data_IF_212484270433
#
_entry.id   IF_212484270433
#
_cell.length_a   1.000
_cell.length_b   1.000
_cell.length_c   1.000
_cell.angle_alpha   90.00
_cell.angle_beta   90.00
_cell.angle_gamma   90.00
#
_symmetry.space_group_name_H-M   'P 1'
#
loop_
_entity.id
_entity.type
_entity.pdbx_description
1 polymer ?
2 water ?
#
# COMPACT_ATOMS: atom_id res chain seq x y z
N UNK A 26 -11.72 3.50 18.67
CA UNK A 26 -12.68 3.61 19.81
C UNK A 26 -13.85 2.68 19.67
N UNK A 27 -14.23 2.16 20.82
CA UNK A 27 -15.11 1.00 20.91
C UNK A 27 -16.54 1.35 20.45
N UNK A 28 -17.02 2.54 20.80
CA UNK A 28 -18.34 3.01 20.36
C UNK A 28 -18.43 3.16 18.85
N UNK A 29 -17.37 3.72 18.25
CA UNK A 29 -17.33 3.91 16.82
C UNK A 29 -17.44 2.55 16.12
N UNK A 30 -16.64 1.61 16.61
CA UNK A 30 -16.61 0.26 16.05
C UNK A 30 -17.99 -0.36 16.09
N UNK A 31 -18.68 -0.20 17.22
CA UNK A 31 -20.03 -0.75 17.37
C UNK A 31 -21.00 -0.15 16.38
N UNK A 32 -20.95 1.17 16.20
CA UNK A 32 -21.90 1.87 15.30
C UNK A 32 -21.66 1.39 13.86
N UNK A 33 -20.39 1.33 13.46
CA UNK A 33 -19.98 0.89 12.11
C UNK A 33 -20.36 -0.57 11.83
N UNK A 34 -20.16 -1.46 12.79
CA UNK A 34 -20.52 -2.86 12.53
C UNK A 34 -22.02 -3.00 12.26
N UNK A 35 -22.83 -2.33 13.07
CA UNK A 35 -24.29 -2.43 12.92
C UNK A 35 -24.74 -1.79 11.62
N UNK A 36 -24.21 -0.59 11.36
CA UNK A 36 -24.49 0.11 10.12
C UNK A 36 -24.12 -0.69 8.88
N UNK A 37 -22.96 -1.33 8.88
CA UNK A 37 -22.53 -2.09 7.72
C UNK A 37 -23.48 -3.28 7.42
N UNK A 38 -23.99 -3.93 8.47
CA UNK A 38 -24.93 -5.02 8.26
C UNK A 38 -26.29 -4.51 7.77
N UNK A 39 -26.57 -3.21 8.00
CA UNK A 39 -27.77 -2.49 7.53
C UNK A 39 -27.47 -1.57 6.34
N UNK A 40 -26.32 -1.76 5.69
CA UNK A 40 -25.81 -0.78 4.70
C UNK A 40 -26.72 -0.47 3.55
N UNK A 41 -27.63 -1.38 3.22
CA UNK A 41 -28.57 -1.12 2.16
C UNK A 41 -29.51 0.06 2.41
N UNK A 42 -29.75 0.42 3.68
CA UNK A 42 -30.46 1.66 3.98
C UNK A 42 -29.60 2.86 4.39
N UNK A 43 -28.32 2.84 4.00
CA UNK A 43 -27.40 3.99 4.15
C UNK A 43 -27.15 4.61 2.80
N UNK A 44 -27.32 5.92 2.70
CA UNK A 44 -27.22 6.59 1.41
C UNK A 44 -26.81 8.06 1.58
N UNK A 45 -26.81 8.84 0.51
CA UNK A 45 -26.31 10.22 0.58
C UNK A 45 -27.14 11.07 1.54
N UNK A 46 -28.36 10.61 1.88
CA UNK A 46 -29.27 11.41 2.67
C UNK A 46 -29.19 11.06 4.16
N UNK A 47 -28.49 9.97 4.48
CA UNK A 47 -28.22 9.55 5.87
C UNK A 47 -27.53 10.64 6.67
N UNK A 48 -27.97 10.89 7.90
CA UNK A 48 -27.24 11.78 8.77
C UNK A 48 -27.07 11.13 10.14
N UNK A 49 -27.23 11.88 11.22
CA UNK A 49 -27.05 11.31 12.56
C UNK A 49 -25.79 10.57 12.89
N UNK A 50 -25.92 9.55 13.75
CA UNK A 50 -24.79 8.85 14.33
C UNK A 50 -23.98 8.05 13.31
N UNK A 51 -24.68 7.45 12.36
CA UNK A 51 -24.02 6.74 11.27
C UNK A 51 -23.13 7.68 10.40
N UNK A 52 -23.66 8.81 9.91
CA UNK A 52 -22.77 9.74 9.19
C UNK A 52 -21.61 10.20 10.05
N UNK A 53 -21.85 10.53 11.31
CA UNK A 53 -20.78 10.99 12.17
C UNK A 53 -19.71 9.94 12.45
N UNK A 54 -20.12 8.72 12.75
CA UNK A 54 -19.15 7.63 13.00
C UNK A 54 -18.32 7.32 11.76
N UNK A 55 -18.95 7.23 10.62
CA UNK A 55 -18.17 6.95 9.40
C UNK A 55 -17.16 8.08 9.19
N UNK A 56 -17.63 9.33 9.32
CA UNK A 56 -16.80 10.54 9.15
C UNK A 56 -15.58 10.56 10.07
N UNK A 57 -15.85 10.36 11.36
CA UNK A 57 -14.82 10.29 12.40
C UNK A 57 -13.81 9.19 12.11
N UNK A 58 -14.31 8.04 11.69
CA UNK A 58 -13.47 6.87 11.44
C UNK A 58 -12.43 7.17 10.32
N UNK A 59 -12.88 7.82 9.23
CA UNK A 59 -12.04 8.13 8.11
C UNK A 59 -11.06 9.25 8.49
N UNK A 60 -11.50 10.14 9.37
CA UNK A 60 -10.61 11.15 9.92
C UNK A 60 -9.50 10.48 10.72
N UNK A 61 -9.84 9.53 11.60
CA UNK A 61 -8.84 8.78 12.34
C UNK A 61 -7.90 8.03 11.42
N UNK A 62 -8.41 7.42 10.36
CA UNK A 62 -7.57 6.80 9.34
C UNK A 62 -6.61 7.87 8.69
N UNK A 63 -7.15 9.02 8.34
CA UNK A 63 -6.39 10.07 7.68
C UNK A 63 -5.20 10.55 8.54
N UNK A 64 -5.38 10.53 9.85
CA UNK A 64 -4.37 10.92 10.82
C UNK A 64 -3.49 9.78 11.30
N UNK A 65 -3.70 8.56 10.80
CA UNK A 65 -2.91 7.41 11.21
C UNK A 65 -3.17 7.00 12.67
N UNK A 66 -4.20 7.56 13.30
CA UNK A 66 -4.54 7.26 14.73
C UNK A 66 -5.20 5.88 14.87
N UNK A 67 -5.67 5.34 13.74
CA UNK A 67 -6.10 3.94 13.63
C UNK A 67 -5.57 3.50 12.27
N UNK A 68 -5.51 2.20 12.02
CA UNK A 68 -5.02 1.68 10.71
C UNK A 68 -5.73 0.37 10.31
N UNK A 69 -5.85 0.10 9.00
CA UNK A 69 -6.60 -1.04 8.46
C UNK A 69 -6.01 -2.38 8.94
N UNK A 70 -4.69 -2.46 9.03
CA UNK A 70 -3.98 -3.65 9.46
C UNK A 70 -2.86 -3.19 10.38
N UNK A 71 -2.60 -3.97 11.42
CA UNK A 71 -1.54 -3.64 12.35
C UNK A 71 -0.75 -4.90 12.72
N UNK A 72 0.53 -4.71 12.96
CA UNK A 72 1.40 -5.83 13.26
C UNK A 72 1.31 -6.17 14.74
N UNK A 73 1.02 -7.44 15.00
CA UNK A 73 0.90 -7.88 16.40
C UNK A 73 2.25 -8.40 16.88
N UNK A 74 2.43 -8.51 18.20
CA UNK A 74 3.55 -9.27 18.77
C UNK A 74 3.02 -10.65 18.55
N UNK A 75 3.88 -11.54 18.07
CA UNK A 75 3.43 -12.65 17.26
C UNK A 75 3.93 -12.39 15.84
N UNK A 76 4.23 -11.13 15.57
CA UNK A 76 4.84 -10.68 14.33
C UNK A 76 4.01 -10.87 13.08
N UNK A 77 2.69 -10.84 13.17
CA UNK A 77 1.88 -10.94 11.97
C UNK A 77 0.88 -9.81 11.92
N UNK A 78 0.36 -9.58 10.73
CA UNK A 78 -0.49 -8.41 10.52
C UNK A 78 -1.98 -8.83 10.62
N UNK A 79 -2.74 -8.13 11.45
CA UNK A 79 -4.16 -8.38 11.68
C UNK A 79 -4.98 -7.27 11.10
N UNK A 80 -6.03 -7.64 10.35
CA UNK A 80 -6.99 -6.72 9.75
C UNK A 80 -8.00 -6.20 10.79
N UNK A 81 -8.18 -4.87 10.81
CA UNK A 81 -9.25 -4.25 11.57
C UNK A 81 -10.43 -4.06 10.59
N UNK A 82 -11.22 -5.11 10.44
CA UNK A 82 -12.34 -5.19 9.48
C UNK A 82 -13.31 -4.03 9.60
N UNK A 83 -13.64 -3.58 10.80
CA UNK A 83 -14.58 -2.43 10.93
C UNK A 83 -14.08 -1.20 10.15
N UNK A 84 -12.77 -1.02 10.05
CA UNK A 84 -12.22 0.10 9.29
C UNK A 84 -12.43 -0.03 7.77
N UNK A 85 -12.24 -1.22 7.24
CA UNK A 85 -12.69 -1.48 5.88
C UNK A 85 -14.21 -1.25 5.69
N UNK A 86 -15.01 -1.56 6.71
CA UNK A 86 -16.45 -1.34 6.63
C UNK A 86 -16.78 0.16 6.64
N UNK A 87 -16.09 0.96 7.46
CA UNK A 87 -16.26 2.42 7.44
C UNK A 87 -16.00 2.98 6.05
N UNK A 88 -14.89 2.56 5.44
CA UNK A 88 -14.52 3.02 4.07
C UNK A 88 -15.62 2.67 3.06
N UNK A 89 -16.10 1.42 3.11
CA UNK A 89 -17.18 0.97 2.23
C UNK A 89 -18.50 1.74 2.45
N UNK A 90 -18.78 2.17 3.66
CA UNK A 90 -20.01 2.95 3.97
C UNK A 90 -19.91 4.36 3.40
N UNK A 91 -18.68 4.88 3.36
CA UNK A 91 -18.41 6.22 2.91
C UNK A 91 -18.74 6.35 1.43
N UNK A 92 -18.65 5.23 0.70
CA UNK A 92 -19.09 5.20 -0.73
C UNK A 92 -20.58 5.45 -0.83
N UNK A 93 -21.33 5.00 0.17
CA UNK A 93 -22.78 5.11 0.17
C UNK A 93 -23.26 6.48 0.66
N UNK A 94 -22.53 7.02 1.62
CA UNK A 94 -22.76 8.31 2.21
C UNK A 94 -22.39 9.43 1.24
N UNK A 95 -21.41 9.22 0.38
CA UNK A 95 -20.88 10.35 -0.38
C UNK A 95 -21.34 10.24 -1.82
N UNK A 96 -21.84 11.34 -2.39
CA UNK A 96 -22.36 11.35 -3.74
C UNK A 96 -21.26 11.50 -4.79
N UNK A 97 -21.48 10.97 -5.98
CA UNK A 97 -20.75 11.45 -7.15
C UNK A 97 -20.98 12.96 -7.27
N UNK A 98 -19.91 13.71 -7.55
CA UNK A 98 -20.09 15.15 -7.78
C UNK A 98 -19.02 15.67 -8.74
N UNK A 99 -19.26 16.87 -9.28
CA UNK A 99 -18.31 17.49 -10.18
C UNK A 99 -17.19 18.06 -9.33
N UNK A 100 -15.96 17.75 -9.67
CA UNK A 100 -14.84 18.15 -8.84
C UNK A 100 -13.94 19.05 -9.69
N UNK A 101 -13.87 20.31 -9.28
CA UNK A 101 -13.25 21.33 -10.12
C UNK A 101 -11.74 21.11 -10.15
N UNK A 102 -11.09 21.83 -11.05
CA UNK A 102 -9.64 21.92 -11.04
C UNK A 102 -8.88 21.20 -12.15
N UNK A 103 -9.58 20.73 -13.18
CA UNK A 103 -8.94 20.08 -14.33
C UNK A 103 -8.42 21.11 -15.34
N UNK A 104 -7.79 20.67 -16.44
CA UNK A 104 -7.29 21.64 -17.42
C UNK A 104 -8.38 22.47 -18.09
N UNK A 105 -8.05 23.75 -18.33
CA UNK A 105 -9.00 24.73 -18.90
C UNK A 105 -10.31 24.83 -18.14
N UNK A 106 -10.19 25.01 -16.83
CA UNK A 106 -11.34 25.10 -15.94
C UNK A 106 -12.37 23.94 -16.08
N UNK A 107 -11.90 22.76 -16.51
CA UNK A 107 -12.73 21.54 -16.63
C UNK A 107 -12.72 20.79 -15.30
N UNK A 108 -13.47 19.70 -15.24
CA UNK A 108 -13.77 19.06 -13.97
C UNK A 108 -13.60 17.55 -14.02
N UNK A 109 -13.57 16.94 -12.82
CA UNK A 109 -13.60 15.48 -12.69
C UNK A 109 -14.99 15.07 -12.16
N UNK A 110 -15.19 13.77 -12.00
CA UNK A 110 -16.49 13.21 -11.61
C UNK A 110 -16.25 11.96 -10.75
N UNK A 111 -16.37 12.14 -9.44
CA UNK A 111 -16.03 11.10 -8.47
C UNK A 111 -16.66 11.41 -7.12
N UNK A 112 -16.55 10.46 -6.19
CA UNK A 112 -17.19 10.61 -4.93
C UNK A 112 -16.26 10.53 -3.74
N UNK A 113 -14.94 10.62 -3.98
CA UNK A 113 -13.96 10.61 -2.91
C UNK A 113 -13.18 11.94 -2.91
N UNK A 114 -13.23 12.70 -1.79
CA UNK A 114 -12.45 13.97 -1.81
C UNK A 114 -10.95 13.79 -1.59
N UNK A 115 -10.20 14.76 -2.08
CA UNK A 115 -8.78 14.85 -1.76
C UNK A 115 -8.54 14.92 -0.27
N UNK A 116 -7.53 14.19 0.19
CA UNK A 116 -7.00 14.36 1.56
C UNK A 116 -6.82 15.84 1.92
N UNK A 117 -6.40 16.62 0.92
CA UNK A 117 -5.98 18.01 1.10
C UNK A 117 -7.12 19.03 0.91
N UNK A 118 -8.35 18.55 0.76
CA UNK A 118 -9.53 19.38 0.65
C UNK A 118 -9.58 20.32 1.86
N UNK A 119 -9.53 21.60 1.49
CA UNK A 119 -9.57 22.71 2.46
C UNK A 119 -8.34 22.93 3.31
N UNK A 120 -7.27 22.18 3.03
CA UNK A 120 -6.07 22.29 3.84
C UNK A 120 -5.40 23.65 3.58
N UNK A 121 -4.94 24.31 4.64
CA UNK A 121 -4.13 25.52 4.64
C UNK A 121 -2.79 25.12 5.20
N UNK A 122 -1.93 26.11 5.38
CA UNK A 122 -0.64 25.92 5.98
C UNK A 122 -0.73 25.26 7.36
N UNK A 123 -1.77 25.57 8.16
CA UNK A 123 -1.91 24.93 9.47
C UNK A 123 -1.88 23.39 9.39
N UNK A 124 -2.64 22.85 8.45
CA UNK A 124 -2.76 21.38 8.29
C UNK A 124 -1.49 20.78 7.74
N UNK A 125 -0.89 21.42 6.74
CA UNK A 125 0.40 20.91 6.21
C UNK A 125 1.57 20.99 7.20
N UNK A 126 1.58 22.05 7.98
CA UNK A 126 2.55 22.26 9.06
C UNK A 126 2.43 21.13 10.04
N UNK A 127 1.23 20.86 10.50
CA UNK A 127 1.04 19.81 11.47
C UNK A 127 1.43 18.43 10.94
N UNK A 128 1.07 18.14 9.69
CA UNK A 128 1.30 16.79 9.15
C UNK A 128 2.78 16.53 8.86
N UNK A 129 3.52 17.53 8.35
CA UNK A 129 4.97 17.45 8.25
C UNK A 129 5.51 16.67 7.05
N UNK A 130 4.70 16.40 6.05
CA UNK A 130 5.15 15.71 4.85
C UNK A 130 5.23 16.66 3.70
N UNK A 131 5.85 16.23 2.61
CA UNK A 131 6.02 17.08 1.44
C UNK A 131 5.13 16.57 0.34
N UNK A 132 4.38 17.47 -0.30
CA UNK A 132 3.40 17.09 -1.32
C UNK A 132 3.65 17.89 -2.58
N UNK A 133 4.38 17.23 -3.48
CA UNK A 133 4.83 17.84 -4.71
C UNK A 133 3.73 17.76 -5.71
N UNK A 134 3.44 18.89 -6.38
CA UNK A 134 2.48 18.91 -7.42
C UNK A 134 2.96 17.96 -8.52
N UNK A 135 2.11 17.10 -9.09
CA UNK A 135 0.66 17.07 -8.82
C UNK A 135 0.21 15.77 -8.21
N UNK A 136 0.80 15.44 -7.07
CA UNK A 136 0.45 14.19 -6.39
C UNK A 136 -1.03 14.22 -5.99
N UNK A 137 -1.61 13.04 -5.85
CA UNK A 137 -3.01 12.83 -5.54
C UNK A 137 -3.06 11.91 -4.31
N UNK A 138 -3.73 12.39 -3.28
CA UNK A 138 -3.99 11.54 -2.09
C UNK A 138 -5.45 11.63 -1.70
N UNK A 139 -6.10 10.49 -1.62
CA UNK A 139 -7.55 10.51 -1.24
C UNK A 139 -7.70 10.58 0.28
N UNK A 140 -8.72 11.30 0.76
CA UNK A 140 -9.00 11.36 2.21
C UNK A 140 -9.15 9.96 2.83
N UNK A 141 -8.56 9.78 4.00
CA UNK A 141 -8.40 8.51 4.81
C UNK A 141 -7.07 7.80 4.67
N UNK A 142 -6.22 8.28 3.78
CA UNK A 142 -4.80 7.82 3.72
C UNK A 142 -3.96 8.65 4.67
N UNK A 143 -3.15 7.98 5.49
CA UNK A 143 -2.27 8.61 6.48
C UNK A 143 -0.95 8.79 5.79
N UNK A 144 -0.46 10.01 5.81
CA UNK A 144 0.92 10.30 5.42
C UNK A 144 1.64 10.88 6.59
N UNK A 145 2.67 10.14 7.02
CA UNK A 145 3.45 10.49 8.21
C UNK A 145 4.45 11.61 8.01
N UNK A 146 4.89 12.21 9.13
CA UNK A 146 5.84 13.29 8.99
C UNK A 146 7.09 12.84 8.23
N UNK A 147 7.61 13.72 7.42
CA UNK A 147 8.90 13.52 6.73
C UNK A 147 8.82 12.55 5.54
N UNK A 148 7.61 12.07 5.22
CA UNK A 148 7.35 11.40 3.93
C UNK A 148 7.52 12.42 2.84
N UNK A 149 7.89 11.95 1.66
CA UNK A 149 7.98 12.80 0.46
C UNK A 149 7.13 12.17 -0.66
N UNK A 150 6.11 12.90 -1.07
CA UNK A 150 5.22 12.49 -2.15
C UNK A 150 5.62 13.27 -3.42
N UNK A 151 6.31 12.57 -4.29
CA UNK A 151 6.53 13.03 -5.64
C UNK A 151 5.17 12.87 -6.36
N UNK A 152 5.02 13.32 -7.63
CA UNK A 152 3.79 13.07 -8.34
C UNK A 152 3.53 11.56 -8.33
N UNK A 153 2.40 11.18 -7.74
CA UNK A 153 2.09 9.83 -7.30
C UNK A 153 0.65 9.81 -6.81
N UNK A 154 0.19 8.60 -6.49
CA UNK A 154 -1.19 8.36 -6.06
C UNK A 154 -1.25 7.47 -4.82
N UNK A 155 -1.88 7.99 -3.77
CA UNK A 155 -2.08 7.24 -2.53
C UNK A 155 -3.60 7.11 -2.32
N UNK A 156 -4.07 5.87 -2.22
CA UNK A 156 -5.50 5.57 -2.22
C UNK A 156 -6.03 5.45 -0.81
N UNK A 157 -7.35 5.36 -0.73
CA UNK A 157 -8.05 5.20 0.51
C UNK A 157 -7.48 4.27 1.55
N UNK A 158 -7.43 4.71 2.81
CA UNK A 158 -7.11 3.81 3.88
C UNK A 158 -5.65 3.39 3.92
N UNK A 159 -4.79 3.93 3.02
CA UNK A 159 -3.37 3.61 3.04
C UNK A 159 -2.71 4.22 4.28
N UNK A 160 -1.55 3.68 4.62
CA UNK A 160 -0.79 4.13 5.77
C UNK A 160 0.64 4.20 5.32
N UNK A 161 1.13 5.42 5.13
CA UNK A 161 2.46 5.72 4.70
C UNK A 161 3.21 6.31 5.89
N UNK A 162 4.11 5.50 6.45
CA UNK A 162 4.80 5.85 7.71
C UNK A 162 6.01 6.75 7.54
N UNK A 163 6.55 7.22 8.67
CA UNK A 163 7.53 8.29 8.72
C UNK A 163 8.69 8.11 7.75
N UNK A 164 9.02 9.16 7.00
CA UNK A 164 10.23 9.19 6.20
C UNK A 164 10.14 8.35 4.94
N UNK A 165 8.94 7.89 4.59
CA UNK A 165 8.75 7.07 3.39
C UNK A 165 8.99 7.97 2.17
N UNK A 166 9.61 7.42 1.14
CA UNK A 166 9.79 8.15 -0.11
C UNK A 166 8.93 7.48 -1.19
N UNK A 167 7.96 8.23 -1.70
CA UNK A 167 6.99 7.81 -2.71
C UNK A 167 7.41 8.58 -3.98
N UNK A 168 8.18 7.88 -4.80
CA UNK A 168 8.77 8.48 -6.02
C UNK A 168 7.75 8.66 -7.15
N UNK A 169 8.21 9.33 -8.22
CA UNK A 169 7.33 9.75 -9.31
C UNK A 169 6.65 8.57 -10.00
N UNK A 170 5.33 8.73 -10.14
CA UNK A 170 4.44 7.76 -10.72
C UNK A 170 4.47 6.45 -9.96
N UNK A 171 4.77 6.53 -8.67
CA UNK A 171 4.51 5.40 -7.80
C UNK A 171 3.01 5.39 -7.43
N UNK A 172 2.57 4.28 -6.86
CA UNK A 172 1.18 4.15 -6.45
C UNK A 172 1.12 3.38 -5.15
N UNK A 173 0.36 3.91 -4.19
CA UNK A 173 0.11 3.24 -2.94
C UNK A 173 -1.40 2.99 -2.92
N UNK A 174 -1.73 1.74 -3.19
CA UNK A 174 -3.10 1.27 -3.33
C UNK A 174 -3.91 1.21 -2.02
N UNK A 175 -5.21 1.00 -2.19
CA UNK A 175 -6.11 1.05 -1.04
C UNK A 175 -5.70 0.10 0.09
N UNK A 176 -5.70 0.65 1.32
CA UNK A 176 -5.36 -0.03 2.61
C UNK A 176 -3.94 -0.46 2.78
N UNK A 177 -3.07 -0.11 1.83
CA UNK A 177 -1.71 -0.62 1.79
C UNK A 177 -0.96 -0.06 2.99
N UNK A 178 -0.10 -0.86 3.59
CA UNK A 178 0.67 -0.45 4.74
C UNK A 178 2.14 -0.34 4.28
N UNK A 179 2.67 0.88 4.33
CA UNK A 179 4.04 1.21 3.92
C UNK A 179 4.87 1.66 5.11
N UNK A 180 5.88 0.88 5.40
CA UNK A 180 6.67 1.07 6.58
C UNK A 180 7.53 2.32 6.68
N UNK A 181 8.11 2.48 7.85
CA UNK A 181 8.99 3.61 8.07
C UNK A 181 10.21 3.48 7.16
N UNK A 182 10.63 4.61 6.58
CA UNK A 182 11.85 4.73 5.75
C UNK A 182 11.84 3.93 4.48
N UNK A 183 10.67 3.42 4.11
CA UNK A 183 10.51 2.68 2.88
C UNK A 183 10.73 3.57 1.68
N UNK A 184 11.48 3.06 0.71
CA UNK A 184 11.67 3.82 -0.54
C UNK A 184 10.95 3.07 -1.67
N UNK A 185 9.87 3.64 -2.14
CA UNK A 185 9.20 3.18 -3.33
C UNK A 185 9.73 4.01 -4.52
N UNK A 186 10.47 3.33 -5.36
CA UNK A 186 11.21 4.03 -6.45
C UNK A 186 10.26 4.40 -7.57
N UNK A 187 10.77 5.09 -8.60
CA UNK A 187 9.93 5.48 -9.73
C UNK A 187 9.09 4.36 -10.30
N UNK A 188 7.81 4.62 -10.51
CA UNK A 188 6.94 3.74 -11.19
C UNK A 188 6.65 2.48 -10.38
N UNK A 189 6.86 2.52 -9.07
CA UNK A 189 6.56 1.33 -8.24
C UNK A 189 5.09 1.34 -7.80
N UNK A 190 4.39 0.23 -7.97
CA UNK A 190 2.97 0.15 -7.64
C UNK A 190 2.77 -0.89 -6.56
N UNK A 191 2.04 -0.48 -5.52
CA UNK A 191 1.71 -1.33 -4.37
C UNK A 191 0.21 -1.50 -4.44
N UNK A 192 -0.23 -2.74 -4.71
CA UNK A 192 -1.64 -3.04 -5.04
C UNK A 192 -2.62 -2.85 -3.89
N UNK A 193 -3.80 -2.35 -4.23
CA UNK A 193 -4.87 -2.10 -3.30
C UNK A 193 -5.64 -3.36 -2.97
N UNK A 194 -6.13 -3.43 -1.73
CA UNK A 194 -6.94 -4.55 -1.30
C UNK A 194 -8.06 -4.02 -0.42
N UNK A 195 -9.26 -3.83 -0.96
CA UNK A 195 -10.37 -3.37 -0.09
C UNK A 195 -11.29 -4.54 0.25
N UNK A 196 -11.89 -5.11 -0.77
CA UNK A 196 -12.73 -6.31 -0.58
C UNK A 196 -11.97 -7.51 -1.12
N UNK A 197 -12.10 -8.68 -0.47
CA UNK A 197 -12.95 -8.98 0.71
C UNK A 197 -12.45 -8.48 2.07
N UNK A 198 -13.37 -8.51 3.03
CA UNK A 198 -13.19 -7.93 4.36
C UNK A 198 -12.03 -8.56 5.06
N UNK A 199 -11.99 -9.89 5.00
CA UNK A 199 -10.95 -10.66 5.63
C UNK A 199 -9.59 -10.49 4.98
N UNK A 200 -9.56 -10.06 3.71
CA UNK A 200 -8.32 -10.04 2.91
C UNK A 200 -7.36 -9.02 3.47
N UNK A 201 -6.15 -9.48 3.79
CA UNK A 201 -5.09 -8.61 4.29
C UNK A 201 -4.58 -7.68 3.19
N UNK A 202 -4.22 -6.45 3.55
CA UNK A 202 -3.76 -5.52 2.51
C UNK A 202 -2.32 -5.80 2.16
N UNK A 203 -1.86 -5.20 1.07
CA UNK A 203 -0.46 -5.31 0.66
C UNK A 203 0.39 -4.59 1.70
N UNK A 204 1.47 -5.25 2.16
CA UNK A 204 2.29 -4.75 3.23
C UNK A 204 3.78 -4.66 2.83
N UNK A 205 4.35 -3.47 2.92
CA UNK A 205 5.80 -3.26 2.75
C UNK A 205 6.31 -2.84 4.09
N UNK A 206 7.07 -3.71 4.73
CA UNK A 206 7.49 -3.41 6.12
C UNK A 206 8.65 -2.41 6.18
N UNK A 207 8.99 -2.02 7.40
CA UNK A 207 9.95 -0.96 7.67
C UNK A 207 11.27 -1.20 6.93
N UNK A 208 11.80 -0.13 6.33
CA UNK A 208 13.18 -0.09 5.79
C UNK A 208 13.46 -0.91 4.53
N UNK A 209 12.44 -1.12 3.73
CA UNK A 209 12.58 -1.83 2.46
C UNK A 209 12.90 -0.79 1.45
N UNK A 210 13.69 -1.23 0.48
CA UNK A 210 13.95 -0.46 -0.70
C UNK A 210 13.31 -1.26 -1.83
N UNK A 211 12.54 -0.58 -2.64
CA UNK A 211 11.86 -1.21 -3.74
C UNK A 211 12.28 -0.51 -5.04
N UNK A 212 13.06 -1.19 -5.86
CA UNK A 212 13.56 -0.59 -7.09
C UNK A 212 12.51 -0.26 -8.14
N UNK A 213 12.89 0.68 -9.00
CA UNK A 213 12.00 1.19 -10.03
C UNK A 213 11.31 0.15 -10.92
N UNK A 214 10.06 0.48 -11.24
CA UNK A 214 9.17 -0.33 -12.08
C UNK A 214 8.69 -1.64 -11.44
N UNK A 215 8.90 -1.84 -10.15
CA UNK A 215 8.45 -3.05 -9.49
C UNK A 215 6.98 -2.90 -9.08
N UNK A 216 6.35 -4.01 -8.82
CA UNK A 216 4.95 -4.05 -8.38
C UNK A 216 4.81 -5.12 -7.33
N UNK A 217 4.17 -4.78 -6.21
CA UNK A 217 3.80 -5.78 -5.22
C UNK A 217 2.28 -5.64 -4.99
N UNK A 218 1.57 -6.72 -5.25
CA UNK A 218 0.13 -6.60 -5.21
C UNK A 218 -0.59 -7.65 -4.37
N UNK A 219 -1.90 -7.50 -4.26
CA UNK A 219 -2.77 -8.57 -3.75
C UNK A 219 -2.51 -9.12 -2.36
N UNK A 220 -2.13 -8.26 -1.42
CA UNK A 220 -1.95 -8.73 -0.06
C UNK A 220 -0.64 -9.48 0.16
N UNK A 221 0.28 -9.39 -0.79
CA UNK A 221 1.60 -9.92 -0.59
C UNK A 221 2.33 -9.02 0.42
N UNK A 222 3.31 -9.60 1.09
CA UNK A 222 4.03 -8.95 2.15
C UNK A 222 5.51 -9.03 1.83
N UNK A 223 6.17 -7.90 1.93
CA UNK A 223 7.60 -7.83 1.87
C UNK A 223 8.07 -7.51 3.27
N UNK A 224 8.78 -8.44 3.89
CA UNK A 224 9.26 -8.25 5.26
C UNK A 224 10.43 -7.30 5.35
N UNK A 225 10.55 -6.76 6.57
CA UNK A 225 11.45 -5.69 6.97
C UNK A 225 12.88 -5.76 6.42
N UNK A 226 13.39 -4.63 5.94
CA UNK A 226 14.80 -4.53 5.49
C UNK A 226 15.17 -5.18 4.16
N UNK A 227 14.18 -5.60 3.42
CA UNK A 227 14.40 -6.25 2.13
C UNK A 227 14.74 -5.21 1.05
N UNK A 228 15.42 -5.68 0.03
CA UNK A 228 15.88 -4.86 -1.07
C UNK A 228 15.39 -5.59 -2.31
N UNK A 229 14.43 -5.00 -3.02
CA UNK A 229 14.00 -5.46 -4.33
C UNK A 229 14.66 -4.67 -5.44
N UNK A 230 15.16 -5.36 -6.46
CA UNK A 230 15.61 -4.60 -7.65
C UNK A 230 14.53 -4.00 -8.56
N UNK A 231 14.96 -3.52 -9.74
CA UNK A 231 14.02 -3.06 -10.75
C UNK A 231 13.29 -4.23 -11.41
N UNK A 232 12.04 -3.98 -11.79
CA UNK A 232 11.16 -4.99 -12.45
C UNK A 232 10.84 -6.27 -11.69
N UNK A 233 10.78 -6.18 -10.36
CA UNK A 233 10.38 -7.27 -9.55
C UNK A 233 8.86 -7.18 -9.39
N UNK A 234 8.17 -8.19 -9.89
CA UNK A 234 6.72 -8.15 -9.98
C UNK A 234 6.16 -9.23 -9.11
N UNK A 235 5.75 -8.90 -7.88
CA UNK A 235 5.17 -9.90 -6.96
C UNK A 235 3.63 -9.75 -6.71
N UNK A 236 2.89 -10.74 -7.18
CA UNK A 236 1.50 -10.94 -6.76
C UNK A 236 1.30 -12.36 -6.31
N UNK A 237 0.03 -12.70 -6.06
CA UNK A 237 -0.29 -14.00 -5.49
C UNK A 237 0.09 -15.16 -6.42
N UNK A 238 0.20 -14.87 -7.72
CA UNK A 238 0.56 -15.87 -8.72
C UNK A 238 2.04 -15.96 -9.09
N UNK A 239 2.86 -15.03 -8.57
CA UNK A 239 4.27 -14.98 -8.91
C UNK A 239 5.09 -15.99 -8.11
N UNK A 240 5.88 -16.79 -8.83
CA UNK A 240 6.84 -17.70 -8.16
C UNK A 240 7.92 -16.84 -7.56
N UNK A 241 8.16 -16.95 -6.26
CA UNK A 241 9.30 -16.27 -5.64
C UNK A 241 10.25 -17.40 -5.39
N UNK A 242 11.43 -17.36 -6.00
CA UNK A 242 12.26 -18.56 -6.01
C UNK A 242 13.53 -18.40 -5.20
N UNK A 243 13.84 -19.41 -4.41
CA UNK A 243 15.11 -19.40 -3.65
C UNK A 243 16.24 -19.69 -4.61
N UNK A 244 17.23 -18.82 -4.66
CA UNK A 244 18.30 -19.08 -5.59
C UNK A 244 19.05 -20.40 -5.33
N UNK A 245 19.24 -20.76 -4.07
CA UNK A 245 20.09 -21.90 -3.72
C UNK A 245 19.48 -23.21 -4.15
N UNK A 246 18.17 -23.31 -4.04
CA UNK A 246 17.51 -24.62 -4.09
C UNK A 246 16.45 -24.77 -5.17
N UNK A 247 15.92 -23.65 -5.65
CA UNK A 247 14.81 -23.68 -6.58
C UNK A 247 13.48 -23.68 -5.87
N UNK A 248 13.46 -23.71 -4.54
CA UNK A 248 12.21 -23.70 -3.79
C UNK A 248 11.31 -22.55 -4.26
N UNK A 249 10.08 -22.91 -4.66
CA UNK A 249 9.09 -21.98 -5.17
C UNK A 249 8.06 -21.63 -4.11
N UNK A 250 7.84 -20.35 -3.86
CA UNK A 250 6.76 -20.03 -2.93
C UNK A 250 6.11 -18.74 -3.32
N UNK A 251 5.09 -18.36 -2.56
CA UNK A 251 4.16 -17.33 -2.99
C UNK A 251 3.83 -16.43 -1.83
N UNK A 252 3.68 -15.16 -2.13
CA UNK A 252 2.96 -14.20 -1.27
C UNK A 252 3.78 -13.48 -0.22
N UNK A 253 5.04 -13.92 0.05
CA UNK A 253 5.79 -13.35 1.15
C UNK A 253 7.28 -13.36 0.86
N UNK A 254 7.92 -12.19 0.98
CA UNK A 254 9.40 -12.04 0.95
C UNK A 254 9.89 -11.95 2.39
N UNK A 255 10.76 -12.89 2.81
CA UNK A 255 11.31 -12.92 4.15
C UNK A 255 12.14 -11.70 4.51
N UNK A 256 12.35 -11.49 5.82
CA UNK A 256 13.11 -10.30 6.23
C UNK A 256 14.52 -10.30 5.66
N UNK A 257 15.00 -9.11 5.30
CA UNK A 257 16.33 -8.88 4.85
C UNK A 257 16.68 -9.68 3.62
N UNK A 258 15.69 -9.87 2.75
CA UNK A 258 15.88 -10.52 1.44
C UNK A 258 16.42 -9.52 0.43
N UNK A 259 17.23 -10.04 -0.49
CA UNK A 259 17.62 -9.32 -1.70
C UNK A 259 17.02 -10.13 -2.84
N UNK A 260 16.15 -9.46 -3.59
CA UNK A 260 15.25 -10.10 -4.56
C UNK A 260 15.44 -9.39 -5.88
N UNK A 261 15.61 -10.17 -6.95
CA UNK A 261 15.75 -9.57 -8.29
C UNK A 261 14.84 -10.30 -9.29
N UNK A 262 14.67 -9.71 -10.45
CA UNK A 262 13.92 -10.27 -11.55
C UNK A 262 14.73 -11.42 -12.10
N UNK A 263 14.04 -12.49 -12.48
CA UNK A 263 14.71 -13.58 -13.17
C UNK A 263 13.73 -14.51 -13.84
N UNK A 264 14.17 -15.78 -14.04
CA UNK A 264 13.36 -16.80 -14.62
C UNK A 264 13.70 -18.16 -14.08
N UNK A 265 12.81 -19.10 -14.37
CA UNK A 265 13.03 -20.53 -14.18
C UNK A 265 12.81 -21.25 -15.53
N UNK A 266 13.62 -22.30 -15.81
CA UNK A 266 13.45 -23.05 -17.06
C UNK A 266 12.11 -23.74 -17.13
N UNK A 267 11.54 -23.82 -18.34
CA UNK A 267 10.29 -24.54 -18.58
C UNK A 267 10.56 -25.89 -19.23
N UNK A 268 9.50 -26.58 -19.64
CA UNK A 268 9.61 -27.82 -20.42
C UNK A 268 10.37 -27.59 -21.71
N UNK A 269 11.21 -28.56 -22.10
CA UNK A 269 11.90 -28.48 -23.37
C UNK A 269 10.92 -28.73 -24.50
N UNK A 270 11.23 -28.20 -25.68
CA UNK A 270 10.38 -28.37 -26.87
C UNK A 270 10.57 -29.80 -27.45
N UNK A 271 9.52 -30.35 -28.11
CA UNK A 271 9.50 -31.76 -28.50
C UNK A 271 10.83 -32.27 -29.07
N UNK A 272 11.42 -33.22 -28.37
CA UNK A 272 12.65 -33.85 -28.81
C UNK A 272 13.94 -33.08 -28.68
N UNK A 273 13.89 -31.84 -28.17
CA UNK A 273 15.05 -30.94 -28.04
C UNK A 273 15.44 -30.81 -26.57
N UNK A 274 16.64 -30.30 -26.34
CA UNK A 274 17.19 -30.13 -24.98
C UNK A 274 16.99 -28.74 -24.39
N UNK A 275 16.07 -27.97 -24.99
CA UNK A 275 15.87 -26.58 -24.58
C UNK A 275 14.40 -26.21 -24.63
N UNK A 276 14.06 -25.15 -23.90
CA UNK A 276 12.72 -24.59 -23.94
C UNK A 276 12.73 -23.14 -23.47
N UNK A 277 11.60 -22.46 -23.58
CA UNK A 277 11.43 -21.11 -23.00
C UNK A 277 11.50 -21.10 -21.47
N UNK A 278 11.88 -19.98 -20.90
CA UNK A 278 11.98 -19.79 -19.47
C UNK A 278 10.89 -18.78 -19.14
N UNK A 279 10.40 -18.79 -17.90
CA UNK A 279 9.30 -17.93 -17.44
C UNK A 279 9.73 -17.06 -16.26
N UNK A 280 9.17 -15.87 -16.23
CA UNK A 280 9.49 -14.89 -15.19
C UNK A 280 9.27 -15.47 -13.81
N UNK A 281 10.16 -15.12 -12.90
CA UNK A 281 9.94 -15.31 -11.47
C UNK A 281 10.68 -14.22 -10.72
N UNK A 282 10.34 -14.02 -9.46
CA UNK A 282 11.23 -13.24 -8.60
C UNK A 282 12.26 -14.20 -8.01
N UNK A 283 13.51 -13.77 -7.90
CA UNK A 283 14.56 -14.62 -7.31
C UNK A 283 15.16 -14.03 -6.02
N UNK A 284 15.05 -14.75 -4.89
CA UNK A 284 15.75 -14.32 -3.68
C UNK A 284 17.24 -14.73 -3.84
N UNK A 285 18.12 -13.76 -4.02
CA UNK A 285 19.54 -13.99 -4.33
C UNK A 285 20.39 -13.94 -3.07
N UNK A 286 19.86 -13.38 -2.01
CA UNK A 286 20.56 -13.27 -0.73
C UNK A 286 19.55 -13.21 0.40
N UNK A 287 19.85 -13.95 1.47
CA UNK A 287 19.08 -13.89 2.72
C UNK A 287 20.04 -13.32 3.72
N UNK A 288 19.90 -12.01 3.96
CA UNK A 288 20.85 -11.22 4.70
C UNK A 288 20.35 -10.94 6.11
N UNK A 289 20.75 -9.79 6.63
CA UNK A 289 20.91 -9.54 8.07
C UNK A 289 20.62 -8.08 8.32
N UNK A 290 20.16 -7.69 9.51
CA UNK A 290 20.09 -6.26 9.87
C UNK A 290 21.49 -5.65 9.83
N UNK A 291 22.43 -6.38 10.41
CA UNK A 291 23.83 -5.95 10.45
C UNK A 291 24.32 -5.72 9.03
N UNK A 292 24.10 -6.70 8.16
CA UNK A 292 24.58 -6.61 6.79
C UNK A 292 23.91 -5.48 6.04
N UNK A 293 22.61 -5.28 6.26
CA UNK A 293 21.89 -4.22 5.57
C UNK A 293 22.44 -2.86 6.01
N UNK A 294 22.72 -2.72 7.30
CA UNK A 294 23.38 -1.52 7.83
C UNK A 294 24.80 -1.30 7.34
N UNK A 295 25.54 -2.38 7.08
CA UNK A 295 26.92 -2.28 6.60
C UNK A 295 27.06 -2.23 5.07
N UNK A 296 26.03 -2.59 4.31
CA UNK A 296 26.17 -2.78 2.88
C UNK A 296 25.19 -1.92 2.10
N UNK A 297 25.68 -1.15 1.13
CA UNK A 297 24.83 -0.31 0.27
C UNK A 297 23.84 -1.15 -0.56
N UNK A 298 22.70 -0.56 -0.92
CA UNK A 298 21.72 -1.19 -1.81
C UNK A 298 22.41 -1.75 -3.07
N UNK A 299 23.27 -0.95 -3.70
CA UNK A 299 23.88 -1.35 -4.98
C UNK A 299 24.88 -2.46 -4.79
N UNK A 300 25.60 -2.43 -3.67
CA UNK A 300 26.49 -3.55 -3.32
C UNK A 300 25.68 -4.83 -3.15
N UNK A 301 24.57 -4.74 -2.42
CA UNK A 301 23.70 -5.90 -2.24
C UNK A 301 23.19 -6.45 -3.57
N UNK A 302 22.83 -5.58 -4.50
CA UNK A 302 22.25 -6.02 -5.78
C UNK A 302 23.31 -6.50 -6.76
N UNK A 303 24.54 -6.01 -6.59
CA UNK A 303 25.65 -6.32 -7.51
C UNK A 303 26.37 -7.65 -7.23
N UNK A 304 26.88 -7.83 -6.01
CA UNK A 304 27.63 -9.07 -5.69
C UNK A 304 27.12 -9.74 -4.45
#
# INVERSE_FOLDING_TARGET
MAHHHHHHMGTLEAQTQGPSMTKPDLASLEKTIEKAFDERDGINTATRGEVREAVEQSLILLDRGEVRVAEKQADGNWHVNQWLKKAVLLSFRLNPMEVIKGGPGQSSWWDKVPSKFDGWTANEFEKAGFRAVPNCIVRHSAYIAPNAILMPSFVNLGAYVDKGAMIDTWATVGSCAQIGKNVHLSGGVGIGGVLEPMQAGPTIIEDNCFIGARSEVVEGCIVREGSVLGMGVFIGKSTKIVDRATGEVFYGEVPPYSVVVAGTMPGKNVPGENWGPSLYCAVIVKRADEKTRSKTSINELLRD
#
